data_IF_074326559992
#
_entry.id   IF_074326559992
#
_cell.length_a   1.000
_cell.length_b   1.000
_cell.length_c   1.000
_cell.angle_alpha   90.00
_cell.angle_beta   90.00
_cell.angle_gamma   90.00
#
_symmetry.space_group_name_H-M   'P 1'
#
loop_
_entity.id
_entity.type
_entity.pdbx_description
1 polymer ?
#
# COMPACT_ATOMS: atom_id res chain seq x y z
N UNK A 1 -10.81 50.52 40.26
CA UNK A 1 -12.02 49.09 40.12
C UNK A 1 -10.88 47.99 39.56
N UNK A 2 -9.89 48.22 38.79
CA UNK A 2 -9.15 47.13 38.61
C UNK A 2 -8.66 45.91 39.59
N UNK A 3 -8.30 46.33 41.28
CA UNK A 3 -8.01 45.53 41.97
C UNK A 3 -9.23 44.44 42.47
N UNK A 4 -10.53 45.27 42.05
CA UNK A 4 -11.69 44.24 43.03
C UNK A 4 -11.84 43.16 41.61
N UNK A 5 -11.51 43.83 40.39
CA UNK A 5 -11.65 42.51 39.21
C UNK A 5 -10.62 41.45 39.24
N UNK A 6 -9.60 42.21 39.42
CA UNK A 6 -8.54 40.86 39.63
C UNK A 6 -8.45 39.99 41.23
N UNK A 7 -9.18 40.71 42.13
CA UNK A 7 -9.55 39.73 42.95
C UNK A 7 -10.56 38.82 42.97
N UNK A 8 -11.54 39.20 41.72
CA UNK A 8 -12.39 38.20 41.31
C UNK A 8 -12.27 37.14 40.84
N UNK A 9 -11.21 37.64 39.50
CA UNK A 9 -10.63 36.96 39.15
C UNK A 9 -9.70 35.76 39.81
N UNK A 10 -9.14 36.31 40.59
CA UNK A 10 -8.35 35.54 41.38
C UNK A 10 -9.60 34.47 42.60
N UNK A 11 -10.21 34.84 42.99
CA UNK A 11 -11.20 33.69 43.99
C UNK A 11 -11.58 32.83 43.09
N UNK A 12 -12.16 33.11 41.54
CA UNK A 12 -12.79 32.49 40.07
C UNK A 12 -12.03 31.27 39.93
N UNK A 13 -10.31 31.37 39.58
CA UNK A 13 -9.64 30.08 39.73
C UNK A 13 -9.54 29.91 40.86
N UNK A 14 -8.90 29.56 41.92
CA UNK A 14 -9.23 29.24 43.39
C UNK A 14 -10.30 28.19 43.36
N UNK A 15 -11.38 28.85 43.14
CA UNK A 15 -12.57 27.97 43.14
C UNK A 15 -12.58 26.87 41.64
N UNK A 16 -12.17 27.05 40.53
CA UNK A 16 -12.44 26.50 39.61
C UNK A 16 -10.92 24.72 40.04
N UNK A 17 -9.76 25.52 40.43
CA UNK A 17 -8.97 24.55 40.96
C UNK A 17 -9.35 23.89 42.33
N UNK A 18 -10.37 24.38 43.10
CA UNK A 18 -10.98 23.80 44.22
C UNK A 18 -11.66 22.35 43.61
N UNK A 19 -12.51 22.58 42.40
CA UNK A 19 -13.46 21.76 41.77
C UNK A 19 -13.24 20.85 40.61
N UNK A 20 -11.80 20.86 40.32
CA UNK A 20 -11.34 20.29 39.67
C UNK A 20 -10.44 19.11 40.62
N UNK A 21 -9.86 19.65 42.00
CA UNK A 21 -9.43 18.72 42.87
C UNK A 21 -10.37 17.43 43.54
N UNK A 22 -11.30 18.01 43.70
CA UNK A 22 -12.65 17.62 43.76
C UNK A 22 -13.22 16.46 43.30
N UNK A 23 -13.00 16.82 41.91
CA UNK A 23 -13.36 15.61 40.72
C UNK A 23 -12.33 14.40 40.52
N UNK A 24 -10.56 15.46 41.13
CA UNK A 24 -10.15 14.08 40.61
C UNK A 24 -10.02 13.11 42.04
N UNK A 25 -10.57 13.73 43.17
CA UNK A 25 -10.18 12.80 44.24
C UNK A 25 -11.49 11.73 44.27
N UNK A 26 -12.62 12.30 44.06
CA UNK A 26 -13.78 11.52 43.64
C UNK A 26 -13.76 10.10 42.44
N UNK A 27 -12.67 10.86 41.42
CA UNK A 27 -12.39 9.88 40.38
C UNK A 27 -11.45 8.88 41.25
N UNK A 28 -10.28 9.49 41.90
CA UNK A 28 -9.98 8.24 42.50
C UNK A 28 -10.80 7.07 43.46
N UNK A 29 -11.58 7.86 44.31
CA UNK A 29 -12.18 7.43 45.19
C UNK A 29 -13.12 5.95 44.72
N UNK A 30 -13.57 6.24 43.47
CA UNK A 30 -14.44 5.36 42.58
C UNK A 30 -13.74 4.54 41.72
N UNK A 31 -12.11 4.24 41.65
CA UNK A 31 -11.42 3.65 41.21
C UNK A 31 -10.90 2.32 42.30
N UNK A 32 -10.50 2.89 43.46
CA UNK A 32 -10.51 2.93 44.54
C UNK A 32 -11.56 1.57 44.72
N UNK A 33 -13.24 1.89 44.94
CA UNK A 33 -14.35 1.17 45.58
C UNK A 33 -14.17 -0.02 44.34
N UNK A 34 -13.71 0.48 43.14
CA UNK A 34 -13.98 -0.75 41.15
C UNK A 34 -13.20 -1.88 41.98
N UNK A 35 -12.02 -1.29 42.37
CA UNK A 35 -10.89 -2.47 43.01
C UNK A 35 -11.37 -3.32 43.64
N UNK A 36 -11.95 -2.59 45.37
CA UNK A 36 -12.51 -3.43 46.07
C UNK A 36 -13.63 -4.40 45.77
N UNK A 37 -14.81 -3.33 44.83
CA UNK A 37 -16.05 -4.64 44.06
C UNK A 37 -15.12 -5.96 43.06
N UNK A 38 -14.06 -5.51 42.80
CA UNK A 38 -13.52 -6.69 41.70
C UNK A 38 -12.94 -7.88 42.90
N UNK A 39 -12.31 -7.12 43.85
CA UNK A 39 -11.51 -8.10 44.77
C UNK A 39 -12.69 -9.15 45.24
N UNK A 40 -14.01 -8.48 46.03
CA UNK A 40 -14.90 -9.67 46.27
C UNK A 40 -15.69 -10.09 45.30
N UNK A 41 -15.58 -9.45 43.80
CA UNK A 41 -16.53 -10.38 42.70
C UNK A 41 -15.59 -11.74 42.80
N UNK A 42 -13.98 -11.80 43.05
CA UNK A 42 -13.22 -13.16 42.76
C UNK A 42 -13.64 -13.93 43.90
N UNK A 43 -13.14 -13.54 44.96
CA UNK A 43 -13.50 -14.37 45.90
C UNK A 43 -14.52 -14.32 46.68
N UNK A 44 -16.12 -13.89 45.96
CA UNK A 44 -17.21 -14.24 45.94
C UNK A 44 -16.93 -15.81 44.89
N UNK A 45 -16.24 -15.83 43.45
CA UNK A 45 -16.33 -16.74 42.69
C UNK A 45 -15.55 -18.51 43.34
N UNK A 46 -14.34 -17.92 43.78
CA UNK A 46 -13.76 -18.72 44.92
C UNK A 46 -14.43 -19.31 45.41
N UNK A 47 -15.34 -18.97 46.42
CA UNK A 47 -15.84 -19.60 47.39
C UNK A 47 -17.23 -20.55 46.51
N UNK A 48 -18.06 -19.73 45.70
CA UNK A 48 -19.08 -20.76 44.75
C UNK A 48 -18.41 -21.90 44.14
N UNK A 49 -17.10 -21.70 43.79
CA UNK A 49 -16.29 -23.08 42.95
C UNK A 49 -15.75 -24.01 44.34
N UNK A 50 -15.33 -23.66 45.66
CA UNK A 50 -15.15 -24.41 46.25
C UNK A 50 -16.40 -24.72 46.73
N UNK A 51 -17.29 -24.66 46.87
CA UNK A 51 -18.91 -25.24 47.33
C UNK A 51 -18.71 -26.20 46.25
N UNK A 52 -19.11 -25.73 44.44
CA UNK A 52 -19.29 -26.90 44.00
C UNK A 52 -18.02 -28.10 44.10
N UNK A 53 -16.79 -27.55 44.46
CA UNK A 53 -15.56 -29.16 44.26
C UNK A 53 -16.43 -29.58 45.51
N UNK A 54 -16.75 -29.36 46.92
CA UNK A 54 -17.13 -30.11 48.13
C UNK A 54 -18.42 -30.69 47.89
N UNK A 55 -19.10 -30.53 47.15
CA UNK A 55 -20.44 -30.91 46.59
C UNK A 55 -20.27 -32.00 45.77
N UNK A 56 -19.31 -32.03 45.07
CA UNK A 56 -18.92 -33.24 43.98
C UNK A 56 -18.66 -34.29 44.29
N UNK A 57 -17.59 -33.65 45.33
CA UNK A 57 -16.83 -34.76 46.35
C UNK A 57 -17.81 -35.51 47.48
N UNK A 58 -19.16 -35.26 47.84
CA UNK A 58 -19.58 -35.50 48.34
C UNK A 58 -21.19 -36.87 48.37
N UNK A 59 -20.93 -36.35 46.96
CA UNK A 59 -21.39 -37.77 46.31
C UNK A 59 -23.11 -37.60 46.29
N UNK A 60 -23.92 -36.64 46.61
CA UNK A 60 -25.07 -36.50 46.35
C UNK A 60 -25.67 -35.34 45.31
N UNK A 61 -25.93 -35.71 44.51
CA UNK A 61 -26.04 -36.01 42.61
C UNK A 61 -25.09 -34.93 41.86
N UNK A 62 -25.18 -35.77 40.93
CA UNK A 62 -23.58 -35.40 40.09
C UNK A 62 -22.97 -33.99 39.54
N UNK A 63 -22.13 -34.04 39.63
CA UNK A 63 -20.95 -32.55 39.55
C UNK A 63 -21.14 -31.95 38.13
N UNK A 64 -22.30 -31.80 37.89
CA UNK A 64 -23.06 -31.20 36.73
C UNK A 64 -22.68 -29.23 37.26
N UNK A 65 -22.82 -28.89 38.55
CA UNK A 65 -22.44 -27.43 38.36
C UNK A 65 -21.44 -27.09 38.02
N UNK A 66 -20.14 -27.99 38.28
CA UNK A 66 -18.64 -27.52 38.12
C UNK A 66 -18.52 -27.93 37.14
N UNK A 67 -19.32 -28.88 36.01
CA UNK A 67 -19.22 -28.96 34.99
C UNK A 67 -19.60 -27.94 34.03
N UNK A 68 -20.75 -27.22 34.25
CA UNK A 68 -21.68 -26.08 33.59
C UNK A 68 -21.11 -24.92 34.06
N UNK A 69 -20.17 -25.06 35.04
CA UNK A 69 -19.13 -23.61 35.18
C UNK A 69 -18.22 -23.76 34.47
N UNK A 70 -17.22 -24.76 34.19
CA UNK A 70 -16.13 -25.12 33.58
C UNK A 70 -16.71 -24.91 31.97
N UNK A 71 -17.93 -25.21 31.61
CA UNK A 71 -18.29 -24.90 30.12
C UNK A 71 -18.49 -24.22 29.97
N UNK A 72 -19.11 -22.71 31.11
CA UNK A 72 -19.64 -21.35 30.22
C UNK A 72 -18.07 -20.72 30.54
N UNK A 73 -17.32 -20.75 31.42
CA UNK A 73 -16.24 -20.36 31.39
C UNK A 73 -15.29 -20.17 29.88
N UNK A 74 -15.31 -21.74 29.49
CA UNK A 74 -14.71 -21.94 28.21
C UNK A 74 -15.37 -21.33 27.31
N UNK A 75 -16.56 -21.39 26.91
CA UNK A 75 -17.60 -20.43 26.20
C UNK A 75 -17.16 -19.06 25.76
N UNK A 76 -17.14 -18.51 27.30
CA UNK A 76 -16.72 -17.24 27.10
C UNK A 76 -15.37 -17.42 26.41
N UNK A 77 -14.44 -17.86 26.98
CA UNK A 77 -13.12 -17.46 26.21
C UNK A 77 -12.93 -17.97 24.66
N UNK A 78 -13.73 -18.86 24.75
CA UNK A 78 -14.27 -19.25 22.78
C UNK A 78 -14.89 -17.69 22.04
N UNK A 79 -15.43 -17.49 23.12
CA UNK A 79 -16.00 -16.43 22.23
C UNK A 79 -15.81 -14.78 22.36
N UNK A 80 -14.76 -14.78 23.07
CA UNK A 80 -14.18 -13.57 23.25
C UNK A 80 -13.01 -13.82 21.85
N UNK A 81 -12.50 -15.44 21.62
CA UNK A 81 -11.38 -15.30 20.51
C UNK A 81 -11.76 -15.14 19.64
N UNK A 82 -13.11 -15.57 19.11
CA UNK A 82 -13.91 -15.80 17.99
C UNK A 82 -14.08 -13.62 17.69
N UNK A 83 -14.78 -13.02 19.00
CA UNK A 83 -14.68 -11.43 18.79
C UNK A 83 -13.33 -11.03 18.35
N UNK A 84 -12.28 -11.58 18.58
CA UNK A 84 -10.80 -11.05 18.23
C UNK A 84 -10.27 -11.37 16.85
N UNK A 85 -10.81 -12.62 16.68
CA UNK A 85 -10.15 -13.17 14.99
C UNK A 85 -10.66 -12.71 14.30
N UNK A 86 -12.57 -12.63 14.23
CA UNK A 86 -13.34 -11.71 13.94
C UNK A 86 -12.85 -10.53 13.28
N UNK A 87 -12.53 -9.35 14.70
CA UNK A 87 -11.45 -7.95 14.24
C UNK A 87 -9.97 -8.06 13.55
N UNK A 88 -9.35 -9.40 13.84
CA UNK A 88 -8.21 -8.94 13.29
C UNK A 88 -8.67 -9.63 11.83
N UNK A 89 -9.60 -10.57 11.31
CA UNK A 89 -10.41 -10.86 9.74
C UNK A 89 -10.36 -9.46 9.17
N UNK A 90 -11.18 -8.38 10.14
CA UNK A 90 -11.39 -7.60 9.02
C UNK A 90 -10.43 -6.46 8.79
N UNK A 91 -9.49 -6.24 9.70
CA UNK A 91 -7.77 -5.72 9.79
C UNK A 91 -7.36 -5.81 8.57
N UNK A 92 -7.16 -7.43 8.44
CA UNK A 92 -6.40 -8.07 7.19
C UNK A 92 -7.07 -7.66 5.92
N UNK A 93 -8.82 -7.90 6.02
CA UNK A 93 -9.15 -7.33 4.72
C UNK A 93 -8.72 -6.04 4.38
N UNK A 94 -8.98 -4.77 5.38
CA UNK A 94 -8.74 -3.72 4.69
C UNK A 94 -7.43 -3.50 4.37
N UNK A 95 -6.18 -4.52 4.87
CA UNK A 95 -4.80 -4.10 4.34
C UNK A 95 -4.79 -4.63 3.24
N UNK A 96 -5.20 -5.68 2.91
CA UNK A 96 -5.59 -6.57 1.38
C UNK A 96 -6.17 -5.18 0.70
N UNK A 97 -7.24 -4.91 1.07
CA UNK A 97 -7.78 -3.71 -0.03
C UNK A 97 -6.97 -2.87 -0.59
N UNK A 98 -6.25 -2.26 0.91
CA UNK A 98 -5.52 -1.14 0.58
C UNK A 98 -4.01 -1.33 -0.65
N UNK A 99 -3.40 -2.66 0.08
CA UNK A 99 -2.29 -3.12 -1.11
C UNK A 99 -2.79 -3.59 -2.23
N UNK A 100 -4.27 -4.12 -2.84
CA UNK A 100 -4.69 -4.03 -3.69
C UNK A 100 -4.79 -2.66 -4.67
N UNK A 101 -5.15 -1.62 -3.98
CA UNK A 101 -5.17 -0.10 -4.37
C UNK A 101 -3.91 0.17 -4.32
N UNK A 102 -2.40 -0.04 -3.78
CA UNK A 102 -1.36 0.31 -4.54
C UNK A 102 -1.29 -0.52 -5.75
N UNK A 103 -1.25 -1.57 -5.44
CA UNK A 103 -0.93 -2.84 -6.94
C UNK A 103 -1.77 -1.77 -7.89
N UNK A 104 -2.83 -1.42 -8.21
CA UNK A 104 -3.31 -1.29 -9.39
C UNK A 104 -2.56 0.19 -9.82
N UNK A 105 -2.88 1.05 -8.61
CA UNK A 105 -1.59 2.14 -8.68
C UNK A 105 -0.32 2.40 -9.71
N UNK A 106 0.49 1.04 -9.10
CA UNK A 106 1.99 1.28 -9.50
C UNK A 106 1.20 0.67 -11.14
N UNK A 107 0.70 -0.59 -11.32
CA UNK A 107 0.10 -1.27 -12.77
C UNK A 107 0.15 0.30 -13.36
N UNK A 108 -0.79 0.90 -13.27
CA UNK A 108 -1.17 2.33 -13.92
C UNK A 108 0.11 3.04 -14.60
N UNK A 109 0.53 3.74 -13.38
CA UNK A 109 2.16 4.37 -13.15
C UNK A 109 3.09 3.67 -14.53
N UNK A 110 3.21 2.13 -14.10
CA UNK A 110 4.30 1.71 -15.24
C UNK A 110 3.73 1.43 -16.80
N UNK A 111 2.41 1.50 -17.09
CA UNK A 111 1.32 1.71 -18.34
C UNK A 111 1.82 2.84 -18.61
N UNK A 112 1.81 4.25 -17.85
CA UNK A 112 2.12 5.50 -17.88
C UNK A 112 3.38 5.61 -18.59
N UNK A 113 4.32 4.87 -17.96
CA UNK A 113 5.76 4.85 -18.37
C UNK A 113 5.98 4.55 -19.14
N UNK A 114 5.36 2.86 -19.84
CA UNK A 114 5.43 2.62 -21.26
C UNK A 114 5.25 3.15 -22.31
N UNK A 115 3.96 3.84 -22.05
CA UNK A 115 3.77 4.72 -23.08
C UNK A 115 4.62 5.76 -23.68
N UNK A 116 4.55 6.56 -22.45
CA UNK A 116 6.31 8.00 -22.52
C UNK A 116 7.39 7.45 -23.10
N UNK A 117 7.69 6.16 -22.16
CA UNK A 117 8.66 5.42 -23.35
C UNK A 117 8.97 4.57 -25.07
N UNK A 118 7.54 5.14 -25.58
CA UNK A 118 7.53 4.39 -26.70
C UNK A 118 7.83 5.47 -27.74
N UNK A 119 7.74 6.98 -27.55
CA UNK A 119 8.11 7.83 -28.15
C UNK A 119 9.15 8.59 -28.29
N UNK A 120 10.23 7.90 -27.53
CA UNK A 120 11.78 8.91 -27.24
C UNK A 120 12.92 8.23 -27.46
N UNK A 121 12.83 7.38 -27.17
CA UNK A 121 14.01 6.18 -26.64
C UNK A 121 13.84 4.97 -26.98
N UNK A 122 13.07 4.46 -28.08
CA UNK A 122 12.36 3.26 -28.20
C UNK A 122 13.63 2.49 -29.42
N UNK A 123 14.38 1.38 -28.88
CA UNK A 123 15.31 0.54 -29.67
C UNK A 123 14.77 0.07 -31.50
N UNK A 124 13.17 0.00 -31.35
CA UNK A 124 13.23 -0.04 -32.73
C UNK A 124 12.98 1.27 -33.42
N UNK A 125 12.80 2.72 -32.98
CA UNK A 125 13.30 3.88 -33.55
C UNK A 125 14.81 4.10 -33.99
N UNK A 126 15.81 3.51 -33.26
CA UNK A 126 17.05 3.56 -33.25
C UNK A 126 17.83 2.21 -34.28
N UNK A 127 17.17 1.07 -33.99
CA UNK A 127 17.09 0.00 -35.34
C UNK A 127 16.84 0.75 -37.02
N UNK A 128 15.47 1.31 -37.18
CA UNK A 128 14.93 2.02 -37.94
C UNK A 128 15.74 3.13 -38.33
N UNK A 129 16.65 3.79 -38.03
CA UNK A 129 17.06 5.03 -38.08
C UNK A 129 18.70 4.58 -38.91
N UNK A 130 19.34 3.77 -38.03
CA UNK A 130 20.67 2.87 -38.05
C UNK A 130 20.27 2.12 -39.72
N UNK A 131 19.40 1.18 -39.79
CA UNK A 131 19.10 0.82 -41.40
C UNK A 131 18.82 1.96 -42.52
N UNK A 132 18.04 3.15 -41.97
CA UNK A 132 17.91 3.84 -42.88
C UNK A 132 19.32 4.54 -43.64
N UNK A 133 20.39 5.16 -42.25
CA UNK A 133 21.72 5.37 -42.74
C UNK A 133 22.34 4.88 -43.58
N UNK A 134 22.62 3.20 -43.42
CA UNK A 134 23.28 2.19 -44.04
C UNK A 134 22.66 2.20 -45.96
N UNK A 135 21.40 2.44 -45.61
CA UNK A 135 20.40 2.29 -47.20
C UNK A 135 20.67 3.70 -48.00
N UNK A 136 20.66 5.03 -47.19
CA UNK A 136 21.38 6.05 -47.98
C UNK A 136 22.83 6.17 -47.96
N UNK A 137 23.53 5.47 -47.25
CA UNK A 137 25.31 5.37 -48.33
C UNK A 137 25.51 4.48 -48.84
N UNK A 138 24.48 3.37 -49.50
CA UNK A 138 24.49 2.24 -50.22
C UNK A 138 23.67 2.98 -51.33
N UNK A 139 23.04 4.20 -51.48
CA UNK A 139 22.35 4.90 -52.45
C UNK A 139 23.49 5.61 -52.98
N UNK A 140 24.14 6.85 -51.99
CA UNK A 140 25.11 7.53 -52.23
C UNK A 140 26.49 6.64 -53.35
N UNK A 141 26.57 5.49 -52.76
CA UNK A 141 27.47 4.85 -53.42
C UNK A 141 27.58 4.27 -55.24
N UNK A 142 26.13 4.30 -54.61
CA UNK A 142 25.83 3.66 -56.59
C UNK A 142 25.56 5.37 -57.23
N UNK A 143 25.14 6.06 -56.43
CA UNK A 143 25.41 7.30 -57.73
C UNK A 143 26.68 8.00 -58.03
N UNK A 144 27.76 7.41 -57.03
CA UNK A 144 29.15 8.03 -57.69
C UNK A 144 28.84 6.66 -58.67
N UNK A 145 28.97 5.32 -58.65
CA UNK A 145 29.66 4.65 -59.46
C UNK A 145 28.72 4.66 -60.36
N UNK A 146 27.48 5.12 -60.52
CA UNK A 146 26.75 5.91 -61.53
C UNK A 146 27.23 6.98 -62.52
N UNK A 147 27.80 7.95 -62.23
CA UNK A 147 28.98 9.09 -62.20
C UNK A 147 29.94 8.82 -63.24
N UNK A 148 30.50 7.91 -62.38
CA UNK A 148 32.00 7.97 -62.74
C UNK A 148 31.60 6.83 -64.27
N UNK A 149 30.49 6.10 -64.39
CA UNK A 149 30.13 4.70 -65.22
C UNK A 149 29.27 6.05 -67.10
N UNK A 150 29.33 7.09 -66.27
CA UNK A 150 29.19 8.21 -67.27
C UNK A 150 29.83 8.64 -67.67
N UNK A 151 31.09 9.55 -67.19
CA UNK A 151 31.51 9.57 -67.62
C UNK A 151 32.93 9.21 -68.19
N UNK A 152 32.64 8.04 -68.29
CA UNK A 152 33.57 7.15 -69.41
C UNK A 152 32.77 6.75 -70.31
N UNK A 153 31.39 6.69 -70.20
CA UNK A 153 30.79 6.94 -71.64
C UNK A 153 30.88 8.21 -72.54
N UNK A 154 31.18 8.81 -71.92
CA UNK A 154 30.94 10.49 -72.82
C UNK A 154 32.46 10.55 -72.87
N UNK A 155 33.63 9.48 -72.27
CA UNK A 155 34.33 9.85 -72.80
C UNK A 155 35.07 9.28 -74.30
N UNK A 156 34.24 8.13 -74.23
CA UNK A 156 34.02 6.40 -75.19
C UNK A 156 33.60 7.38 -76.50
N UNK A 157 32.05 8.30 -76.46
CA UNK A 157 31.34 8.90 -77.36
C UNK A 157 32.15 10.27 -77.74
N UNK A 158 32.80 11.12 -76.67
CA UNK A 158 33.88 12.12 -77.71
C UNK A 158 35.03 10.69 -78.83
N UNK A 159 35.54 10.15 -78.31
CA UNK A 159 36.71 9.73 -79.07
C UNK A 159 35.93 9.03 -80.42
N UNK A 160 34.87 8.54 -80.58
CA UNK A 160 33.81 7.73 -81.40
C UNK A 160 33.44 9.13 -82.41
N UNK A 161 32.98 10.02 -82.09
CA UNK A 161 32.79 11.23 -82.27
C UNK A 161 33.40 11.68 -83.27
N UNK A 162 35.19 12.16 -82.82
CA UNK A 162 35.63 12.48 -83.62
C UNK A 162 36.66 11.33 -84.60
N UNK A 163 36.14 10.06 -84.45
CA UNK A 163 37.24 9.11 -85.07
C UNK A 163 36.22 8.57 -86.17
N UNK A 164 34.84 8.26 -85.68
CA UNK A 164 34.01 7.28 -86.92
C UNK A 164 32.74 7.74 -86.49
N UNK A 165 31.96 8.82 -86.50
CA UNK A 165 30.63 9.04 -86.05
C UNK A 165 29.71 8.09 -86.44
N UNK A 166 29.96 7.51 -87.78
CA UNK A 166 28.41 6.93 -88.19
C UNK A 166 28.21 5.82 -87.89
N UNK A 167 29.32 5.44 -86.62
CA UNK A 167 28.55 4.14 -85.86
C UNK A 167 28.00 3.94 -84.76
N UNK A 168 27.68 5.65 -84.49
CA UNK A 168 26.38 6.07 -83.62
C UNK A 168 25.15 6.02 -84.43
N UNK A 169 25.10 5.81 -85.28
CA UNK A 169 23.95 6.01 -85.85
C UNK A 169 22.74 4.44 -85.86
N UNK A 170 21.55 5.07 -85.01
CA UNK A 170 20.37 4.23 -84.89
C UNK A 170 19.78 3.86 -85.93
N UNK A 171 19.79 2.34 -86.58
CA UNK A 171 18.99 2.22 -87.60
C UNK A 171 17.49 1.71 -87.51
#
# INVERSE_FOLDING_TARGET
MSDRLNDEMESRRKMSDKLSHERHQSQKEKECTQELIEDLRKQLEHLQLYKLEAEAKRGRLPGAGLQEYQTRTREAELEQEIKRLKQDNRSLKEQNDELNGQIINLSIQGAKNLMSASFSDSLAAEINSVSRAELMEAIHKQEEINYRLQDYIDKIIVAIMESNPSILEVK
#
